data_IF_431823603899
#
_entry.id   IF_431823603899
#
_cell.length_a   1.000
_cell.length_b   1.000
_cell.length_c   1.000
_cell.angle_alpha   90.00
_cell.angle_beta   90.00
_cell.angle_gamma   90.00
#
_symmetry.space_group_name_H-M   'P 1'
#
loop_
_entity.id
_entity.type
_entity.pdbx_description
1 polymer ?
#
# COMPACT_ATOMS: atom_id res chain seq x y z
N UNK A 1 -8.03 -16.43 12.19
CA UNK A 1 -8.75 -15.49 12.38
C UNK A 1 -8.91 -16.02 10.12
N UNK A 2 -10.33 -15.30 9.87
CA UNK A 2 -10.80 -15.37 8.96
C UNK A 2 -10.32 -13.30 8.29
N UNK A 3 -9.78 -13.77 6.59
CA UNK A 3 -9.65 -12.24 6.31
C UNK A 3 -10.76 -11.13 6.40
N UNK A 4 -12.13 -11.49 6.92
CA UNK A 4 -13.38 -10.61 6.99
C UNK A 4 -13.11 -9.94 8.91
N UNK A 5 -12.84 -11.29 9.52
CA UNK A 5 -12.61 -11.24 10.93
C UNK A 5 -11.64 -9.96 11.32
N UNK A 6 -10.30 -10.10 10.49
CA UNK A 6 -9.13 -9.42 10.37
C UNK A 6 -9.72 -7.99 10.04
N UNK A 7 -10.41 -8.01 9.02
CA UNK A 7 -10.99 -6.52 8.41
C UNK A 7 -11.43 -5.78 9.94
N UNK A 8 -12.77 -6.83 10.46
CA UNK A 8 -13.43 -6.05 11.60
C UNK A 8 -12.70 -5.84 12.48
N UNK A 9 -11.29 -6.58 13.19
CA UNK A 9 -10.51 -6.35 14.40
C UNK A 9 -10.12 -4.85 13.86
N UNK A 10 -9.44 -5.12 12.71
CA UNK A 10 -8.44 -4.07 12.35
C UNK A 10 -9.47 -2.36 12.14
N UNK A 11 -10.56 -2.72 11.51
CA UNK A 11 -11.28 -1.22 11.89
C UNK A 11 -11.85 -1.02 13.16
N UNK A 12 -12.03 -1.81 13.85
CA UNK A 12 -12.31 -1.39 15.35
C UNK A 12 -11.73 -0.65 16.01
N UNK A 13 -10.04 -1.77 16.14
CA UNK A 13 -8.50 -0.94 16.14
C UNK A 13 -8.64 0.51 15.85
N UNK A 14 -8.74 0.76 14.97
CA UNK A 14 -8.73 2.00 13.98
C UNK A 14 -9.48 3.16 14.64
N UNK A 15 -10.95 2.77 14.97
CA UNK A 15 -12.65 3.42 15.08
C UNK A 15 -11.94 3.42 16.71
N UNK A 16 -11.42 2.66 17.21
CA UNK A 16 -11.42 2.90 19.17
C UNK A 16 -9.94 4.30 19.37
N UNK A 17 -9.28 3.89 18.44
CA UNK A 17 -8.20 5.28 18.67
C UNK A 17 -8.74 6.40 17.84
N UNK A 18 -9.40 6.78 17.11
CA UNK A 18 -9.94 7.63 16.85
C UNK A 18 -10.82 8.19 17.38
N UNK A 19 -11.95 7.44 18.21
CA UNK A 19 -13.03 8.04 19.27
C UNK A 19 -11.96 8.57 20.33
N UNK A 20 -11.00 7.91 20.78
CA UNK A 20 -10.56 7.97 22.47
C UNK A 20 -9.76 9.71 21.97
N UNK A 21 -8.87 10.03 20.76
CA UNK A 21 -8.19 11.01 20.32
C UNK A 21 -9.50 12.24 19.99
N UNK A 22 -10.37 11.58 19.25
CA UNK A 22 -11.62 12.89 19.42
C UNK A 22 -12.20 13.76 20.71
N UNK A 23 -12.29 12.43 21.66
CA UNK A 23 -12.46 12.81 23.07
C UNK A 23 -11.29 13.82 23.29
N UNK A 24 -10.75 13.94 22.99
CA UNK A 24 -9.17 15.17 23.40
C UNK A 24 -9.41 16.16 22.65
N UNK A 25 -9.86 16.11 21.15
CA UNK A 25 -9.65 17.15 20.14
C UNK A 25 -10.01 18.52 20.81
N UNK A 26 -10.92 18.89 21.40
CA UNK A 26 -11.17 20.14 22.45
C UNK A 26 -10.60 20.56 23.22
N UNK A 27 -9.26 19.96 23.44
CA UNK A 27 -8.17 20.39 23.92
C UNK A 27 -7.36 21.23 22.83
N UNK A 28 -7.03 21.01 21.98
CA UNK A 28 -6.28 21.22 20.91
C UNK A 28 -7.24 22.27 19.68
N UNK A 29 -8.24 22.62 19.89
CA UNK A 29 -8.82 23.67 18.99
C UNK A 29 -8.46 24.69 19.01
N UNK A 30 -7.53 24.82 19.65
CA UNK A 30 -7.14 26.69 20.04
C UNK A 30 -5.99 26.72 19.96
N UNK A 31 -4.95 25.84 19.05
CA UNK A 31 -3.54 25.68 18.80
C UNK A 31 -2.84 25.44 17.40
N UNK A 32 -2.18 26.99 16.72
CA UNK A 32 -1.69 26.95 15.87
C UNK A 32 0.23 26.98 15.94
N UNK A 33 0.48 26.50 17.25
CA UNK A 33 2.11 26.59 16.95
C UNK A 33 2.80 25.27 17.21
N UNK A 34 4.46 25.08 16.93
CA UNK A 34 5.28 23.89 16.99
C UNK A 34 4.61 23.21 18.51
N UNK A 35 4.82 24.67 19.27
CA UNK A 35 4.71 23.35 20.58
C UNK A 35 3.62 22.86 20.91
N UNK A 36 2.19 23.77 20.44
CA UNK A 36 1.05 22.67 20.68
C UNK A 36 1.10 21.38 19.46
N UNK A 37 1.96 22.05 18.48
CA UNK A 37 1.95 20.05 17.92
C UNK A 37 2.28 19.33 18.85
N UNK A 38 3.56 19.49 19.40
CA UNK A 38 4.41 18.46 19.65
C UNK A 38 3.49 18.11 21.14
N UNK A 39 2.93 18.98 21.79
CA UNK A 39 2.11 18.60 23.07
C UNK A 39 0.93 17.46 22.37
N UNK A 40 0.22 17.77 21.01
CA UNK A 40 -0.84 16.80 20.90
C UNK A 40 -0.08 15.83 20.50
N UNK A 41 1.14 15.30 19.83
CA UNK A 41 1.28 14.20 19.32
C UNK A 41 2.25 13.23 20.35
N UNK A 42 2.33 14.08 21.69
CA UNK A 42 2.91 13.18 22.60
C UNK A 42 1.75 12.62 23.34
N UNK A 43 0.39 13.83 23.27
CA UNK A 43 -0.25 12.79 24.25
C UNK A 43 -1.42 12.08 23.40
N UNK A 44 -0.84 12.00 21.63
CA UNK A 44 -2.07 10.87 21.00
C UNK A 44 -1.41 9.48 20.95
N UNK A 45 0.38 9.76 21.09
CA UNK A 45 1.27 8.39 20.97
C UNK A 45 0.88 7.26 21.74
N UNK A 46 1.02 7.48 22.60
CA UNK A 46 0.52 5.83 23.84
C UNK A 46 -0.99 5.68 23.25
N UNK A 47 -1.68 6.19 22.86
CA UNK A 47 -3.07 5.72 21.88
C UNK A 47 -2.68 5.51 20.75
N UNK A 48 -1.99 5.64 19.98
CA UNK A 48 -1.69 5.55 18.38
C UNK A 48 -1.05 4.15 18.54
N UNK A 49 0.51 4.06 19.49
CA UNK A 49 1.02 2.91 19.67
C UNK A 49 0.45 1.71 19.59
N UNK A 50 -0.74 1.68 21.26
CA UNK A 50 -1.33 0.27 21.72
C UNK A 50 -2.30 0.04 20.18
N UNK A 51 -3.33 1.16 19.62
CA UNK A 51 -3.93 0.41 18.33
C UNK A 51 -3.26 -0.12 17.37
N UNK A 52 -2.08 0.66 16.96
CA UNK A 52 -1.16 0.15 16.31
C UNK A 52 -0.56 -1.55 16.42
N UNK A 53 -0.22 -1.69 17.74
CA UNK A 53 -0.35 -2.88 18.15
C UNK A 53 -1.17 -3.94 18.48
N UNK A 54 -2.66 -3.65 18.37
CA UNK A 54 -3.74 -4.27 18.14
C UNK A 54 -3.74 -4.63 16.87
N UNK A 55 -3.42 -3.52 15.56
CA UNK A 55 -3.34 -3.91 14.22
C UNK A 55 -2.69 -4.87 13.88
N UNK A 56 -1.18 -4.48 14.50
CA UNK A 56 -0.01 -5.71 14.25
C UNK A 56 -0.70 -7.38 14.69
N UNK A 57 -0.95 -7.43 15.75
CA UNK A 57 -1.58 -8.60 16.49
C UNK A 57 -2.35 -9.57 15.40
N UNK A 58 -3.67 -8.54 15.33
CA UNK A 58 -4.50 -9.11 14.24
C UNK A 58 -4.31 -9.59 13.07
N UNK A 59 -3.04 -9.00 12.42
CA UNK A 59 -2.25 -9.08 10.93
C UNK A 59 -1.44 -10.57 11.59
N UNK A 60 -0.84 -10.38 12.40
CA UNK A 60 -0.15 -11.51 12.45
C UNK A 60 -0.90 -12.67 12.81
N UNK A 61 -1.95 -12.69 13.89
CA UNK A 61 -2.92 -14.11 13.49
C UNK A 61 -3.96 -14.26 12.48
N UNK A 62 -4.16 -13.43 11.62
CA UNK A 62 -4.58 -14.00 10.13
C UNK A 62 -3.55 -14.62 9.61
N UNK A 63 -2.21 -14.20 9.46
CA UNK A 63 -0.93 -14.81 9.29
C UNK A 63 -0.76 -16.05 9.34
N UNK A 64 -0.77 -16.14 10.86
CA UNK A 64 -1.04 -17.75 11.27
C UNK A 64 -1.68 -18.75 10.88
N UNK A 65 -3.13 -18.72 10.74
CA UNK A 65 -3.96 -19.15 10.05
C UNK A 65 -4.04 -19.53 9.02
N UNK A 66 -4.02 -18.69 8.25
CA UNK A 66 -3.73 -18.57 6.94
C UNK A 66 -2.29 -19.98 6.35
N UNK A 67 -1.33 -19.66 7.30
CA UNK A 67 -0.42 -20.65 7.31
C UNK A 67 -0.83 -22.12 7.95
N UNK A 68 -1.09 -22.21 8.78
CA UNK A 68 -1.33 -23.21 9.50
C UNK A 68 -2.23 -23.76 8.43
N UNK A 69 -3.56 -23.36 8.21
CA UNK A 69 -4.21 -24.08 6.99
C UNK A 69 -3.55 -24.52 5.77
N UNK A 70 -2.67 -24.34 5.43
CA UNK A 70 -1.79 -24.58 3.75
C UNK A 70 -0.55 -25.34 4.26
N UNK A 71 0.10 -25.58 5.32
CA UNK A 71 1.05 -26.20 5.79
C UNK A 71 1.02 -27.13 7.34
N UNK A 72 0.17 -26.88 8.36
CA UNK A 72 0.29 -27.30 9.03
C UNK A 72 0.38 -26.28 10.54
N UNK A 73 0.15 -27.15 11.59
CA UNK A 73 0.41 -25.86 12.95
C UNK A 73 2.24 -25.60 13.01
N UNK A 74 2.67 -24.80 13.59
CA UNK A 74 4.26 -24.40 13.94
C UNK A 74 4.27 -23.86 15.10
N UNK A 75 4.98 -24.58 16.29
CA UNK A 75 5.35 -23.73 17.51
C UNK A 75 6.55 -22.52 17.77
N UNK A 76 7.22 -22.07 16.39
CA UNK A 76 7.92 -21.19 16.48
C UNK A 76 7.28 -20.08 16.04
N UNK A 77 5.98 -19.62 16.77
CA UNK A 77 5.61 -18.78 15.91
C UNK A 77 5.55 -17.34 17.17
N UNK A 78 6.28 -17.04 17.11
CA UNK A 78 6.09 -15.79 18.08
C UNK A 78 6.17 -14.32 17.54
N UNK A 79 4.80 -13.73 17.82
CA UNK A 79 4.42 -12.46 17.85
C UNK A 79 5.70 -11.67 18.48
N UNK A 80 6.30 -10.56 17.29
CA UNK A 80 7.61 -9.57 17.58
C UNK A 80 6.78 -8.17 17.81
N UNK A 81 6.89 -7.90 19.23
CA UNK A 81 6.48 -6.52 19.51
C UNK A 81 7.39 -5.39 19.07
N UNK A 82 7.28 -5.08 17.40
CA UNK A 82 8.16 -4.35 17.34
C UNK A 82 7.82 -2.94 18.11
N UNK A 83 8.31 -2.49 18.82
CA UNK A 83 8.28 -1.02 19.77
C UNK A 83 8.39 0.07 18.39
N UNK A 84 6.89 0.58 18.31
CA UNK A 84 6.98 1.61 17.41
C UNK A 84 7.01 2.88 18.08
N UNK A 85 7.61 3.71 17.34
CA UNK A 85 8.69 4.76 18.22
C UNK A 85 8.17 5.78 18.26
N UNK A 86 8.36 6.87 19.12
CA UNK A 86 7.39 8.27 19.01
C UNK A 86 8.24 8.89 17.80
N UNK A 87 9.20 9.03 17.30
CA UNK A 87 9.97 9.45 16.10
C UNK A 87 8.84 9.25 14.64
N UNK A 88 8.54 7.87 14.80
CA UNK A 88 7.84 7.24 13.89
C UNK A 88 6.33 7.86 13.67
N UNK A 89 6.05 8.38 15.03
CA UNK A 89 4.80 9.04 14.70
C UNK A 89 4.79 10.35 14.22
N UNK A 90 6.03 10.79 14.67
CA UNK A 90 6.25 12.45 14.53
C UNK A 90 6.07 12.38 12.74
N UNK A 91 6.89 11.65 11.99
CA UNK A 91 7.04 11.29 10.96
C UNK A 91 5.76 11.06 10.32
N UNK A 92 5.09 9.85 10.46
CA UNK A 92 3.71 9.97 9.90
C UNK A 92 2.82 11.07 9.77
N UNK A 93 2.73 11.53 10.62
CA UNK A 93 1.88 12.93 10.91
C UNK A 93 2.25 14.33 10.69
N UNK A 94 3.57 14.55 9.86
CA UNK A 94 4.16 15.88 9.86
C UNK A 94 3.62 16.38 8.45
N UNK A 95 2.74 15.72 7.93
CA UNK A 95 2.45 16.12 6.80
C UNK A 95 0.98 17.14 7.04
N UNK A 96 0.77 16.98 8.17
CA UNK A 96 -0.47 17.63 9.16
C UNK A 96 -0.44 18.57 9.54
N UNK A 97 1.36 18.53 10.00
CA UNK A 97 1.47 19.82 10.92
C UNK A 97 1.39 21.28 10.28
N UNK A 98 2.06 20.80 8.69
CA UNK A 98 1.93 22.58 8.13
C UNK A 98 0.58 23.19 8.51
N UNK A 99 -0.70 22.13 7.90
CA UNK A 99 -2.02 22.49 8.05
C UNK A 99 -2.19 22.86 9.70
N UNK A 100 -1.75 22.21 10.33
CA UNK A 100 -2.43 21.99 12.07
C UNK A 100 -1.66 23.69 13.01
N UNK A 101 -0.78 24.21 12.02
CA UNK A 101 0.18 25.32 12.55
C UNK A 101 -0.45 26.46 11.62
N UNK A 102 -1.12 26.76 10.71
CA UNK A 102 -1.64 27.52 9.59
C UNK A 102 -2.98 28.07 10.26
N UNK A 103 -2.56 29.29 11.05
CA UNK A 103 -3.38 30.63 11.24
C UNK A 103 -4.82 30.62 10.51
N UNK A 104 -4.67 30.39 9.26
CA UNK A 104 -5.41 30.82 8.02
C UNK A 104 -6.15 29.04 7.74
N UNK A 105 -5.70 28.16 8.20
CA UNK A 105 -6.27 26.63 7.54
C UNK A 105 -7.45 26.57 8.16
N UNK A 106 -8.14 25.97 7.22
CA UNK A 106 -9.84 25.08 7.32
C UNK A 106 -9.62 24.68 8.83
N UNK A 107 -9.77 24.65 10.14
CA UNK A 107 -9.92 23.87 10.94
C UNK A 107 -10.88 22.21 10.78
N UNK A 108 -11.40 22.37 10.48
CA UNK A 108 -12.09 21.10 10.47
C UNK A 108 -11.30 20.05 9.51
N UNK A 109 -11.02 21.07 8.48
CA UNK A 109 -10.51 19.90 7.14
C UNK A 109 -9.02 19.69 8.01
N UNK A 110 -8.53 20.19 8.89
CA UNK A 110 -6.74 20.06 9.26
C UNK A 110 -7.64 19.03 9.85
N UNK A 111 -8.52 18.72 10.97
CA UNK A 111 -8.43 18.05 12.06
C UNK A 111 -8.79 16.86 11.66
N UNK A 112 -9.53 16.48 10.68
CA UNK A 112 -9.76 15.50 9.81
C UNK A 112 -8.90 15.02 8.67
N UNK A 113 -8.20 15.72 8.03
CA UNK A 113 -6.72 15.02 7.88
C UNK A 113 -5.60 14.28 8.91
N UNK A 114 -5.65 14.86 9.99
CA UNK A 114 -5.24 14.73 11.38
C UNK A 114 -5.55 13.34 11.33
N UNK A 115 -6.73 13.49 11.42
CA UNK A 115 -7.41 12.01 12.23
C UNK A 115 -7.26 11.00 11.00
N UNK A 116 -7.36 11.13 9.89
CA UNK A 116 -6.98 10.40 8.95
C UNK A 116 -5.49 9.55 8.54
N UNK A 117 -4.45 10.87 9.17
CA UNK A 117 -3.31 10.11 9.14
C UNK A 117 -3.26 9.47 10.49
N UNK A 118 -3.79 9.29 11.44
CA UNK A 118 -3.71 8.47 12.29
C UNK A 118 -4.06 7.28 12.73
N UNK A 119 -5.53 6.87 11.32
CA UNK A 119 -6.24 5.92 10.83
C UNK A 119 -4.89 5.51 10.24
N UNK A 120 -4.76 5.91 9.28
CA UNK A 120 -3.26 5.00 8.36
C UNK A 120 -2.21 4.89 9.36
N UNK A 121 -1.79 5.61 10.12
CA UNK A 121 -0.31 5.05 11.10
C UNK A 121 -0.66 3.70 11.96
N UNK A 122 -2.17 3.67 12.58
CA UNK A 122 -2.38 2.07 13.16
C UNK A 122 -2.98 1.24 11.83
N UNK A 123 -3.28 1.98 10.97
CA UNK A 123 -3.16 0.58 9.93
C UNK A 123 -1.99 0.08 9.12
N UNK A 124 -1.01 0.72 9.31
CA UNK A 124 0.31 0.09 8.88
C UNK A 124 0.66 -1.17 10.07
N UNK A 125 0.41 -0.86 11.33
CA UNK A 125 0.90 -1.85 12.25
C UNK A 125 0.83 -3.32 11.64
N UNK A 126 -0.73 -3.41 11.15
CA UNK A 126 -1.48 -4.45 10.31
C UNK A 126 -0.10 -5.04 9.58
N UNK A 127 -0.19 -4.11 8.50
CA UNK A 127 0.64 -3.82 7.15
C UNK A 127 2.01 -4.74 7.94
N UNK A 128 2.45 -4.05 8.78
CA UNK A 128 4.16 -3.90 9.18
C UNK A 128 4.12 -5.52 9.55
N UNK A 129 3.69 -5.88 10.66
CA UNK A 129 3.51 -7.17 10.68
C UNK A 129 3.14 -8.09 10.13
N UNK A 130 2.05 -8.53 8.70
CA UNK A 130 2.24 -9.07 7.73
C UNK A 130 3.50 -9.53 7.20
N UNK A 131 4.44 -7.99 6.61
CA UNK A 131 5.28 -8.50 6.37
C UNK A 131 6.83 -9.27 7.38
N UNK A 132 6.94 -8.92 8.45
CA UNK A 132 7.82 -9.20 9.23
C UNK A 132 7.51 -10.73 9.59
N UNK A 133 6.61 -11.29 9.62
CA UNK A 133 5.90 -12.40 9.38
C UNK A 133 6.29 -13.06 8.66
N UNK A 134 6.73 -13.17 7.39
CA UNK A 134 6.58 -13.47 6.31
C UNK A 134 8.32 -13.60 6.22
N UNK A 135 9.04 -12.28 6.13
CA UNK A 135 10.57 -12.41 6.22
C UNK A 135 10.86 -13.05 7.87
N UNK A 136 10.95 -13.51 8.72
CA UNK A 136 11.03 -13.83 9.32
C UNK A 136 11.25 -15.59 9.57
N UNK A 137 10.01 -15.90 8.34
CA UNK A 137 9.65 -17.64 8.02
C UNK A 137 10.59 -17.85 7.34
N UNK A 138 11.94 -17.01 6.78
CA UNK A 138 12.21 -17.78 5.61
C UNK A 138 12.04 -18.38 4.66
N UNK A 139 10.63 -18.29 3.83
CA UNK A 139 10.19 -18.38 2.64
C UNK A 139 10.42 -17.82 1.77
N UNK A 140 11.79 -17.45 1.53
CA UNK A 140 12.48 -16.55 0.13
C UNK A 140 12.20 -17.76 -0.82
N UNK A 141 10.69 -17.63 -1.62
CA UNK A 141 10.07 -18.58 -2.66
C UNK A 141 11.30 -19.16 -3.54
N UNK A 142 11.34 -19.85 -4.13
CA UNK A 142 12.06 -20.61 -4.68
C UNK A 142 11.68 -19.59 -6.30
N UNK A 143 12.50 -18.55 -6.41
CA UNK A 143 12.36 -17.74 -7.78
C UNK A 143 11.50 -18.32 -8.71
N UNK A 144 9.85 -17.92 -8.74
CA UNK A 144 9.02 -18.97 -9.39
C UNK A 144 9.35 -17.80 -11.24
N UNK A 145 10.16 -18.83 -11.82
CA UNK A 145 10.33 -18.90 -13.45
C UNK A 145 8.54 -18.40 -14.11
N UNK A 146 7.78 -18.43 -12.76
CA UNK A 146 6.55 -17.87 -13.72
C UNK A 146 6.11 -16.56 -13.21
N UNK A 147 7.25 -15.88 -14.77
CA UNK A 147 6.58 -14.29 -15.11
C UNK A 147 4.92 -15.02 -15.77
N UNK A 148 3.79 -14.60 -15.38
CA UNK A 148 2.66 -14.24 -15.82
C UNK A 148 3.50 -12.82 -16.63
N UNK A 149 3.66 -12.96 -17.35
CA UNK A 149 4.06 -12.00 -18.79
C UNK A 149 2.52 -10.79 -18.69
N UNK A 150 2.58 -9.86 -17.87
CA UNK A 150 1.90 -9.16 -18.14
C UNK A 150 2.38 -9.00 -19.98
N UNK A 151 1.58 -8.57 -20.51
CA UNK A 151 1.54 -8.19 -21.95
C UNK A 151 1.85 -6.54 -22.26
N UNK A 152 2.60 -6.33 -22.06
CA UNK A 152 3.29 -4.84 -21.92
C UNK A 152 2.71 -4.10 -23.26
N UNK A 153 1.58 -3.90 -23.26
CA UNK A 153 0.99 -3.11 -24.15
C UNK A 153 1.45 -1.82 -24.26
N UNK A 154 1.94 -0.99 -23.54
CA UNK A 154 2.30 0.29 -23.19
C UNK A 154 4.30 0.37 -23.44
N UNK A 155 4.78 -0.40 -23.77
CA UNK A 155 6.21 -0.25 -24.27
C UNK A 155 6.15 0.79 -25.27
N UNK A 156 7.25 1.94 -25.07
CA UNK A 156 7.41 2.87 -26.10
C UNK A 156 8.48 2.02 -26.98
N UNK A 157 8.37 2.16 -28.25
CA UNK A 157 9.18 1.72 -29.33
C UNK A 157 10.46 1.62 -29.40
N UNK A 158 11.05 2.50 -28.42
CA UNK A 158 12.46 2.48 -27.83
C UNK A 158 13.03 1.70 -26.81
N UNK A 159 11.90 0.86 -26.02
CA UNK A 159 11.86 -0.13 -24.85
C UNK A 159 12.21 -1.59 -25.37
N UNK A 160 10.96 -1.63 -26.77
CA UNK A 160 11.49 -2.76 -27.32
C UNK A 160 12.87 -3.10 -28.15
N UNK A 161 13.48 -1.78 -28.84
CA UNK A 161 14.86 -1.91 -29.15
C UNK A 161 15.58 -2.39 -27.98
N UNK A 162 15.22 -1.84 -27.17
CA UNK A 162 16.76 -1.93 -26.14
C UNK A 162 16.31 -4.01 -25.55
N UNK A 163 15.31 -4.30 -25.62
CA UNK A 163 14.84 -5.27 -24.66
C UNK A 163 15.78 -6.59 -26.06
N UNK A 164 15.39 -6.08 -27.36
CA UNK A 164 16.54 -6.86 -28.84
C UNK A 164 17.52 -6.99 -28.49
N UNK A 165 17.94 -5.63 -28.68
CA UNK A 165 19.79 -6.01 -28.19
C UNK A 165 20.21 -6.45 -27.17
N UNK A 166 19.75 -5.73 -25.79
CA UNK A 166 19.84 -7.21 -24.54
C UNK A 166 19.71 -8.55 -25.15
N UNK A 167 18.70 -8.36 -25.54
CA UNK A 167 18.53 -10.82 -26.29
C UNK A 167 19.67 -10.95 -27.02
N UNK A 168 19.91 -9.93 -27.76
CA UNK A 168 21.12 -10.52 -28.70
C UNK A 168 22.56 -10.58 -28.09
N UNK A 169 22.94 -9.58 -27.31
CA UNK A 169 23.96 -9.45 -26.43
C UNK A 169 24.03 -10.81 -25.56
N UNK A 170 23.04 -11.10 -24.86
CA UNK A 170 23.25 -12.37 -24.52
C UNK A 170 23.09 -13.68 -25.19
N UNK A 171 22.89 -13.98 -25.75
CA UNK A 171 22.48 -14.69 -27.12
C UNK A 171 24.40 -14.90 -27.78
N UNK A 172 25.18 -13.37 -27.82
CA UNK A 172 26.41 -13.45 -28.50
C UNK A 172 27.63 -13.87 -26.86
N UNK A 173 26.85 -13.63 -25.91
CA UNK A 173 28.02 -13.42 -24.75
C UNK A 173 26.90 -14.44 -22.95
N UNK A 174 26.81 -15.65 -23.73
CA UNK A 174 26.22 -16.77 -22.66
C UNK A 174 26.87 -16.79 -21.25
N UNK A 175 25.97 -16.22 -20.32
CA UNK A 175 26.35 -16.38 -19.07
C UNK A 175 27.26 -17.60 -18.90
N UNK A 176 28.40 -17.50 -17.86
CA UNK A 176 28.99 -19.28 -17.52
C UNK A 176 28.15 -19.68 -16.66
N UNK A 177 27.49 -21.13 -17.19
CA UNK A 177 27.07 -22.07 -16.63
C UNK A 177 26.46 -22.61 -14.65
N UNK A 178 25.70 -22.19 -14.64
CA UNK A 178 25.80 -22.08 -13.06
C UNK A 178 26.13 -23.87 -12.59
N UNK A 179 26.51 -23.94 -11.76
CA UNK A 179 26.42 -25.31 -11.05
C UNK A 179 25.18 -25.39 -10.84
N UNK A 180 24.89 -27.17 -11.04
CA UNK A 180 23.14 -27.74 -10.91
C UNK A 180 22.56 -27.57 -9.17
N UNK A 181 21.93 -26.67 -9.16
CA UNK A 181 21.25 -26.51 -7.82
C UNK A 181 20.57 -27.76 -7.59
N UNK A 182 21.00 -28.49 -6.59
CA UNK A 182 19.86 -29.91 -6.17
C UNK A 182 18.71 -29.46 -6.19
N UNK A 183 17.94 -30.13 -6.18
CA UNK A 183 16.33 -30.18 -5.97
C UNK A 183 15.95 -30.73 -4.53
N UNK A 184 15.95 -29.81 -3.57
CA UNK A 184 15.32 -29.73 -2.25
C UNK A 184 13.82 -30.44 -3.02
N UNK A 185 13.31 -31.43 -1.67
CA UNK A 185 12.11 -31.32 -2.00
C UNK A 185 11.45 -30.84 -1.63
N UNK A 186 9.94 -30.73 -2.23
CA UNK A 186 8.83 -29.50 -2.26
C UNK A 186 8.07 -29.16 -0.79
N UNK A 187 8.49 -28.11 -0.21
CA UNK A 187 8.69 -27.36 1.04
C UNK A 187 7.20 -26.33 0.35
N UNK A 188 5.97 -26.35 0.05
CA UNK A 188 4.96 -25.58 -0.50
C UNK A 188 5.15 -24.15 0.44
N UNK A 189 6.20 -23.35 -0.77
CA UNK A 189 6.44 -21.75 -0.26
C UNK A 189 5.30 -20.73 -0.63
N UNK A 190 5.22 -19.68 -0.08
CA UNK A 190 4.68 -18.56 -0.47
C UNK A 190 5.13 -18.13 -1.73
N UNK A 191 3.65 -18.31 -2.71
CA UNK A 191 3.61 -18.10 -4.43
C UNK A 191 3.60 -16.72 -4.73
N UNK A 192 3.55 -15.85 -3.84
CA UNK A 192 3.20 -14.40 -4.00
C UNK A 192 2.32 -13.75 -2.93
N UNK A 193 2.40 -12.11 -3.66
CA UNK A 193 1.98 -10.92 -2.70
C UNK A 193 0.85 -10.40 -3.13
N UNK A 194 -0.59 -10.19 -2.70
CA UNK A 194 -1.33 -9.48 -3.29
C UNK A 194 -1.83 -8.81 -2.37
N UNK A 195 -2.12 -7.05 -3.01
CA UNK A 195 -3.31 -6.40 -1.96
C UNK A 195 -4.83 -6.31 -2.30
N UNK A 196 -5.15 -6.30 -0.95
CA UNK A 196 -6.46 -6.11 -1.29
C UNK A 196 -7.57 -5.19 -1.00
N UNK A 197 -8.77 -4.99 -1.44
CA UNK A 197 -9.13 -3.37 -0.79
C UNK A 197 -10.14 -4.18 0.11
N UNK A 198 -10.67 -3.25 1.22
CA UNK A 198 -11.37 -3.48 2.06
C UNK A 198 -12.81 -2.79 2.52
N UNK A 199 -12.88 -2.10 1.11
CA UNK A 199 -14.37 -1.80 0.39
C UNK A 199 -15.17 -0.64 1.15
N UNK A 200 -14.35 -0.05 2.69
CA UNK A 200 -14.86 1.30 3.13
C UNK A 200 -14.32 2.21 2.10
N UNK A 201 -13.03 2.40 2.27
CA UNK A 201 -12.22 4.05 1.51
C UNK A 201 -11.27 3.20 0.62
N UNK A 202 -11.14 2.73 -0.42
CA UNK A 202 -10.42 2.42 -1.14
C UNK A 202 -10.15 3.39 -2.35
N UNK A 203 -8.45 3.82 -2.44
CA UNK A 203 -8.44 5.20 -3.22
C UNK A 203 -8.05 4.55 -4.96
N UNK A 204 -8.30 4.93 -6.02
CA UNK A 204 -8.14 5.08 -7.16
C UNK A 204 -6.57 4.25 -7.50
N UNK A 205 -5.81 4.39 -6.89
CA UNK A 205 -4.32 3.89 -6.63
C UNK A 205 -4.12 2.56 -6.62
N UNK A 206 -4.70 3.04 -5.16
CA UNK A 206 -4.99 1.32 -4.29
C UNK A 206 -5.20 0.11 -4.90
N UNK A 207 -6.75 0.69 -5.90
CA UNK A 207 -7.50 -0.26 -6.33
C UNK A 207 -6.68 -0.91 -7.69
N UNK A 208 -5.98 0.20 -8.04
CA UNK A 208 -5.42 -0.54 -9.25
C UNK A 208 -4.27 -1.22 -8.89
N UNK A 209 -3.14 -0.63 -7.48
CA UNK A 209 -2.65 -2.21 -7.07
C UNK A 209 -3.11 -3.32 -6.51
N UNK A 210 -4.25 -3.45 -6.66
CA UNK A 210 -4.86 -4.61 -6.36
C UNK A 210 -5.84 -5.51 -7.00
N UNK A 211 -5.81 -4.97 -8.13
CA UNK A 211 -6.12 -5.04 -9.88
C UNK A 211 -5.32 -6.17 -10.12
N UNK A 212 -4.09 -5.93 -9.82
CA UNK A 212 -3.03 -6.81 -10.67
C UNK A 212 -2.72 -8.22 -9.58
N UNK A 213 -3.92 -8.10 -8.87
CA UNK A 213 -3.08 -9.97 -7.59
C UNK A 213 -1.45 -10.16 -7.09
N UNK A 214 -2.39 -11.53 -7.04
CA UNK A 214 -0.62 -12.21 -6.46
C UNK A 214 0.64 -12.35 -7.07
N UNK A 215 1.06 -10.44 -7.76
CA UNK A 215 2.33 -10.31 -8.86
C UNK A 215 3.29 -9.86 -7.75
N UNK A 216 3.11 -9.82 -6.63
CA UNK A 216 4.30 -9.02 -5.98
C UNK A 216 5.35 -10.15 -5.19
N UNK A 217 6.31 -10.11 -6.20
CA UNK A 217 7.91 -11.37 -5.52
C UNK A 217 7.98 -11.06 -4.01
N UNK A 218 8.02 -9.80 -3.74
CA UNK A 218 8.12 -9.13 -2.38
C UNK A 218 7.00 -8.53 -1.67
N UNK A 219 7.21 -8.93 -0.59
CA UNK A 219 6.27 -7.91 0.54
C UNK A 219 6.29 -5.89 -0.04
N UNK A 220 7.88 -5.78 0.21
CA UNK A 220 8.13 -4.63 -0.08
C UNK A 220 7.60 -4.13 -1.44
N UNK A 221 7.59 -5.21 -3.05
CA UNK A 221 7.52 -5.01 -4.26
C UNK A 221 5.90 -4.82 -4.75
N UNK A 222 4.81 -5.24 -2.71
CA UNK A 222 3.82 -4.87 -3.07
C UNK A 222 3.27 -3.76 -2.20
N UNK A 223 4.18 -2.37 -2.65
CA UNK A 223 4.26 -0.93 -2.16
C UNK A 223 4.70 -1.24 -0.87
N UNK A 224 5.31 -1.64 -0.28
CA UNK A 224 5.67 -1.42 1.18
C UNK A 224 7.08 -1.53 1.89
N UNK A 225 8.18 -0.38 0.86
CA UNK A 225 9.15 -0.26 1.49
C UNK A 225 8.99 0.75 2.64
N UNK A 226 8.72 0.39 3.90
CA UNK A 226 8.51 1.28 4.86
C UNK A 226 9.70 2.22 5.19
N UNK A 227 10.91 1.72 4.64
CA UNK A 227 12.10 2.06 5.30
C UNK A 227 12.40 3.67 4.35
N UNK A 228 11.70 3.85 2.98
CA UNK A 228 12.11 5.27 2.99
C UNK A 228 10.94 6.24 3.22
N UNK A 229 10.62 7.11 4.21
CA UNK A 229 9.43 7.86 4.58
C UNK A 229 9.64 9.55 3.39
N UNK A 230 10.14 9.30 2.39
CA UNK A 230 10.18 11.03 1.66
C UNK A 230 9.07 10.77 0.45
N UNK A 231 7.60 11.43 0.29
CA UNK A 231 7.47 11.84 -0.57
C UNK A 231 6.05 12.70 -0.11
N UNK A 232 5.75 13.96 -0.18
CA UNK A 232 4.79 14.44 0.01
C UNK A 232 4.14 15.84 -0.44
N UNK A 233 4.80 16.34 -1.06
CA UNK A 233 4.94 17.74 -1.68
C UNK A 233 3.16 18.09 -2.65
N UNK A 234 2.85 17.01 -3.22
CA UNK A 234 2.13 17.05 -4.79
C UNK A 234 0.61 16.88 -4.44
N UNK A 235 0.15 15.87 -3.12
CA UNK A 235 -0.90 15.44 -2.90
C UNK A 235 -1.73 16.89 -2.44
N UNK A 236 -0.66 17.81 -1.96
CA UNK A 236 -1.90 18.42 -1.04
C UNK A 236 -2.12 19.49 -2.07
N UNK A 237 -1.89 20.04 -3.21
CA UNK A 237 -1.91 20.73 -4.03
C UNK A 237 -3.06 20.38 -4.98
N UNK A 238 -3.89 19.49 -4.88
CA UNK A 238 -4.72 18.89 -6.17
C UNK A 238 -4.00 18.26 -6.80
N UNK A 239 -2.87 17.98 -6.75
CA UNK A 239 -2.18 17.33 -8.12
C UNK A 239 -2.06 16.06 -7.97
N UNK A 240 -1.61 15.69 -9.35
CA UNK A 240 -1.73 14.30 -9.92
C UNK A 240 -0.53 13.66 -9.50
N UNK A 241 -0.47 12.48 -8.66
CA UNK A 241 0.87 11.96 -7.94
C UNK A 241 1.24 11.42 -8.94
N UNK A 242 2.92 11.22 -8.79
CA UNK A 242 3.50 10.60 -9.67
C UNK A 242 3.91 9.20 -9.36
N UNK A 243 4.80 7.76 -10.02
CA UNK A 243 5.44 6.71 -9.25
C UNK A 243 6.21 7.36 -8.77
N UNK A 244 6.94 8.44 -8.65
CA UNK A 244 8.37 8.25 -7.84
C UNK A 244 8.02 9.03 -6.67
N UNK A 245 7.46 9.98 -6.32
CA UNK A 245 6.80 10.28 -5.10
C UNK A 245 5.69 10.03 -4.30
N UNK A 246 5.20 8.52 -4.69
CA UNK A 246 4.45 7.74 -3.56
C UNK A 246 4.87 6.49 -3.02
N UNK A 247 5.77 6.97 -1.75
CA UNK A 247 5.55 5.66 -0.83
C UNK A 247 4.35 5.45 0.20
N UNK A 248 3.60 5.12 -0.54
CA UNK A 248 3.00 3.59 -0.28
C UNK A 248 1.83 3.77 0.56
N UNK A 249 0.74 4.53 0.89
CA UNK A 249 -0.60 4.33 1.43
C UNK A 249 -1.10 6.07 1.65
N UNK A 250 -2.10 6.60 0.93
CA UNK A 250 -2.65 7.62 1.54
C UNK A 250 -3.63 7.55 2.41
N UNK A 251 -4.11 8.92 3.09
CA UNK A 251 -4.56 8.88 4.29
C UNK A 251 -6.09 8.59 3.50
N UNK A 252 -6.92 7.92 4.51
CA UNK A 252 -8.09 7.34 3.82
C UNK A 252 -8.07 6.09 2.80
N UNK A 253 -7.02 5.76 3.01
CA UNK A 253 -6.92 4.33 2.10
C UNK A 253 -6.49 3.45 2.99
N UNK A 254 -7.55 2.26 2.87
CA UNK A 254 -7.76 1.45 4.08
C UNK A 254 -7.45 -0.21 3.37
N UNK A 255 -6.89 -0.44 2.16
CA UNK A 255 -6.36 -1.73 1.41
C UNK A 255 -5.01 -2.70 2.06
N UNK A 256 -5.24 -3.74 2.04
CA UNK A 256 -4.15 -4.27 3.08
C UNK A 256 -3.64 -5.44 1.85
N UNK A 257 -2.00 -6.29 2.67
CA UNK A 257 -1.37 -6.83 2.16
C UNK A 257 -1.54 -8.35 2.12
N UNK A 258 -1.92 -9.61 1.72
CA UNK A 258 -1.92 -10.87 1.83
C UNK A 258 -1.44 -11.06 1.24
N UNK A 259 -0.84 -12.87 2.40
CA UNK A 259 -0.17 -13.72 1.30
C UNK A 259 -0.49 -14.85 0.84
N UNK A 260 0.00 -14.70 -0.57
CA UNK A 260 -0.54 -16.54 -1.30
C UNK A 260 -0.38 -17.16 -1.25
N UNK A 261 -0.70 -18.31 -1.01
CA UNK A 261 -0.25 -19.72 -0.78
C UNK A 261 -0.82 -20.31 -1.99
N UNK A 262 -1.65 -20.29 -2.77
CA UNK A 262 -2.32 -20.98 -3.82
C UNK A 262 -2.75 -19.35 -5.28
N UNK A 263 -2.69 -19.62 -6.09
CA UNK A 263 -3.07 -18.46 -6.65
C UNK A 263 -4.10 -18.76 -7.34
N UNK A 264 -5.15 -20.08 -7.35
CA UNK A 264 -6.12 -20.23 -7.39
C UNK A 264 -7.34 -19.68 -6.49
N UNK A 265 -6.92 -19.94 -5.31
CA UNK A 265 -7.87 -19.87 -3.85
C UNK A 265 -6.80 -19.09 -2.87
N UNK A 266 -7.07 -17.91 -3.04
CA UNK A 266 -6.22 -16.93 -1.83
C UNK A 266 -7.43 -15.80 -1.49
N UNK A 267 -7.07 -15.77 0.11
CA UNK A 267 -8.29 -14.49 0.49
C UNK A 267 -7.91 -12.79 0.00
N UNK A 268 -9.35 -12.91 -0.40
CA UNK A 268 -8.88 -11.34 -1.42
C UNK A 268 -9.16 -11.45 -2.68
N UNK A 269 -9.40 -12.64 -3.28
CA UNK A 269 -9.62 -13.31 -4.91
C UNK A 269 -10.60 -12.17 -5.02
N UNK A 270 -11.35 -12.49 -4.54
CA UNK A 270 -12.84 -11.50 -5.29
C UNK A 270 -12.87 -10.34 -5.35
N UNK A 271 -12.07 -9.92 -3.87
CA UNK A 271 -12.10 -8.03 -4.18
C UNK A 271 -11.20 -7.77 -5.32
N UNK A 272 -10.09 -8.99 -5.22
CA UNK A 272 -9.01 -8.21 -6.39
C UNK A 272 -9.68 -8.11 -7.87
N UNK A 273 -10.45 -9.18 -7.78
CA UNK A 273 -11.37 -9.71 -9.02
C UNK A 273 -12.14 -8.19 -9.91
N UNK A 274 -12.77 -7.93 -8.48
CA UNK A 274 -13.64 -6.82 -9.24
C UNK A 274 -12.88 -5.59 -9.07
N UNK A 275 -12.04 -5.05 -8.62
CA UNK A 275 -10.60 -4.00 -9.17
C UNK A 275 -10.31 -3.80 -10.12
N UNK A 276 -10.01 -5.50 -10.69
CA UNK A 276 -9.35 -5.80 -11.73
C UNK A 276 -10.42 -5.32 -13.24
N UNK A 277 -11.84 -5.73 -13.30
CA UNK A 277 -12.94 -4.83 -13.74
C UNK A 277 -13.32 -3.77 -13.58
N UNK A 278 -12.33 -2.65 -12.88
CA UNK A 278 -12.95 -1.80 -12.45
C UNK A 278 -12.06 -1.39 -13.17
N UNK A 279 -10.79 -1.69 -12.94
CA UNK A 279 -9.11 -1.18 -13.76
C UNK A 279 -9.60 -1.30 -15.41
N UNK A 280 -10.09 -2.55 -15.82
CA UNK A 280 -10.38 -2.36 -17.27
C UNK A 280 -11.29 -1.66 -17.65
N UNK A 281 -12.23 -1.33 -17.13
CA UNK A 281 -13.06 -0.15 -17.49
C UNK A 281 -12.63 1.36 -17.41
N UNK A 282 -11.86 1.53 -15.96
CA UNK A 282 -11.14 3.32 -16.30
C UNK A 282 -10.36 2.84 -17.18
N UNK A 283 -9.26 2.11 -17.63
CA UNK A 283 -8.20 2.33 -18.70
C UNK A 283 -9.36 2.38 -20.05
N UNK A 284 -10.22 1.99 -20.47
CA UNK A 284 -11.50 2.00 -21.34
C UNK A 284 -11.47 3.43 -21.99
N UNK A 285 -12.17 3.85 -20.41
CA UNK A 285 -12.15 5.48 -20.45
C UNK A 285 -11.57 6.21 -20.36
N UNK A 286 -10.35 6.14 -20.55
CA UNK A 286 -8.99 6.76 -20.28
C UNK A 286 -8.63 6.49 -22.15
N UNK A 287 -8.48 5.56 -22.53
CA UNK A 287 -8.08 5.44 -23.89
C UNK A 287 -8.99 6.14 -24.38
N UNK A 288 -10.41 6.67 -24.70
CA UNK A 288 -11.98 7.43 -25.16
C UNK A 288 -11.20 8.44 -24.77
N UNK A 289 -11.05 9.23 -23.38
CA UNK A 289 -10.28 10.51 -23.05
C UNK A 289 -9.40 11.17 -24.12
N UNK A 290 -8.07 10.06 -23.83
CA UNK A 290 -7.34 10.49 -24.81
C UNK A 290 -6.99 10.41 -26.37
N UNK A 291 -8.28 9.71 -26.85
CA UNK A 291 -8.34 9.82 -28.75
C UNK A 291 -9.08 11.04 -28.78
N UNK A 292 -10.13 11.57 -27.51
CA UNK A 292 -10.93 12.63 -28.17
C UNK A 292 -9.93 13.95 -27.70
N UNK A 293 -8.92 13.55 -26.63
CA UNK A 293 -8.25 14.93 -26.44
C UNK A 293 -6.20 14.55 -26.16
N UNK A 294 -6.29 14.71 -27.29
CA UNK A 294 -4.63 13.87 -27.33
C UNK A 294 -3.73 15.14 -26.32
N UNK A 295 -4.11 15.82 -26.34
CA UNK A 295 -3.31 17.30 -25.43
C UNK A 295 -3.89 17.35 -24.30
N UNK A 296 -4.30 16.64 -23.45
CA UNK A 296 -4.88 16.63 -22.47
C UNK A 296 -3.49 16.47 -21.38
N UNK A 297 -3.95 17.28 -20.45
CA UNK A 297 -2.94 17.94 -19.43
C UNK A 297 -3.28 17.59 -17.78
N UNK A 298 -2.14 17.15 -17.33
CA UNK A 298 -2.18 17.17 -15.79
C UNK A 298 -1.70 17.54 -14.47
N UNK A 299 -1.92 17.96 -13.87
CA UNK A 299 -0.96 19.23 -13.18
C UNK A 299 -0.29 17.90 -12.12
N UNK A 300 0.78 18.06 -11.79
CA UNK A 300 1.78 17.58 -11.46
C UNK A 300 2.91 18.10 -10.89
N UNK A 301 3.80 18.18 -10.01
CA UNK A 301 4.58 18.51 -9.11
C UNK A 301 4.87 20.19 -9.32
N UNK A 302 3.62 21.01 -9.36
CA UNK A 302 3.62 22.00 -9.05
C UNK A 302 3.12 22.95 -11.07
N UNK A 303 3.42 21.80 -12.09
CA UNK A 303 3.32 21.97 -13.24
C UNK A 303 2.42 21.42 -14.13
N UNK A 304 1.69 21.57 -15.38
CA UNK A 304 1.09 21.37 -16.36
C UNK A 304 2.14 20.40 -17.23
N UNK A 305 1.82 18.89 -17.13
CA UNK A 305 2.35 18.26 -17.87
C UNK A 305 1.38 17.58 -18.96
N UNK A 306 1.71 16.93 -20.07
CA UNK A 306 0.61 16.04 -20.92
C UNK A 306 0.82 14.79 -19.88
N UNK A 307 -0.95 14.18 -19.80
CA UNK A 307 -0.98 13.28 -19.62
C UNK A 307 -1.24 11.67 -19.55
N UNK A 308 -0.34 10.84 -19.40
CA UNK A 308 0.09 9.82 -19.44
C UNK A 308 -1.69 8.75 -19.56
N UNK A 309 -1.42 7.22 -20.13
CA UNK A 309 -2.36 6.53 -20.19
C UNK A 309 -3.15 6.31 -18.53
N UNK A 310 -1.75 5.44 -17.88
CA UNK A 310 -1.95 5.47 -16.97
C UNK A 310 -2.21 6.27 -15.78
N UNK A 311 -1.82 7.57 -15.89
CA UNK A 311 -2.57 8.50 -15.32
C UNK A 311 -4.08 9.18 -15.79
N UNK A 312 -4.24 8.90 -16.47
CA UNK A 312 -5.83 9.43 -16.92
C UNK A 312 -6.95 7.91 -16.79
N UNK A 313 -6.09 6.62 -16.78
CA UNK A 313 -6.98 5.84 -16.08
C UNK A 313 -6.89 5.61 -14.22
N UNK A 314 -6.16 6.37 -14.01
CA UNK A 314 -6.02 5.83 -12.42
C UNK A 314 -7.13 7.44 -11.91
N UNK A 315 -7.09 8.51 -12.68
CA UNK A 315 -8.43 9.35 -12.57
C UNK A 315 -9.77 9.05 -13.26
N UNK A 316 -9.69 8.08 -14.03
CA UNK A 316 -11.13 7.58 -14.06
C UNK A 316 -11.75 6.33 -13.61
N UNK A 317 -10.30 6.03 -12.91
CA UNK A 317 -11.18 4.98 -11.57
C UNK A 317 -11.24 5.72 -10.61
N UNK A 318 -10.51 7.03 -10.08
CA UNK A 318 -10.86 8.01 -8.76
C UNK A 318 -12.75 8.45 -9.56
N UNK A 319 -13.11 8.35 -10.60
CA UNK A 319 -14.22 8.82 -10.98
C UNK A 319 -15.33 8.20 -10.72
N UNK A 320 -15.03 6.56 -10.99
CA UNK A 320 -15.73 5.60 -10.78
C UNK A 320 -15.65 5.23 -9.45
N UNK A 321 -15.37 5.70 -8.45
CA UNK A 321 -15.57 4.93 -7.10
C UNK A 321 -15.84 6.25 -6.05
N UNK A 322 -15.49 7.59 -6.63
CA UNK A 322 -15.88 8.87 -5.81
C UNK A 322 -16.90 9.27 -6.76
N UNK A 323 -17.61 8.81 -7.83
CA UNK A 323 -18.54 9.23 -7.97
C UNK A 323 -20.01 8.64 -7.56
#
# INVERSE_FOLDING_TARGET
MSLETYQAAQAAAVLAALSQIQKLSSYFSGLGTLKSWTDFLSTIYPIVREARRESARNAYEFFHQEHELMFGFRDDFVFSDDDYQYDWLVEDLDRNRRRFIDPNADREKAQTRTLMGVARAVENGGRDAMIHAVERYGEEGDDPDFLLEIPDDAGDLEERKLKDEVKQLLEDNPPPKSAKKQKRGGVKSIKGWARVPTGAETCGWCLMLCSRGPVYKEARTAGLDLADRHALADYDAGQEVTSDDMEEWHEGCDCKVVPVFDTRSWPGKEQADDALELWKEATRLADEELERNPNKKSFVGGRWVKTTRNREAINQMRRLVGG
#
